data_IF_035438679681
#
_entry.id   IF_035438679681
#
_cell.length_a   1.000
_cell.length_b   1.000
_cell.length_c   1.000
_cell.angle_alpha   90.00
_cell.angle_beta   90.00
_cell.angle_gamma   90.00
#
_symmetry.space_group_name_H-M   'P 1'
#
loop_
_entity.id
_entity.type
_entity.pdbx_description
1 polymer ?
#
# COMPACT_ATOMS: atom_id res chain seq x y z
N UNK A 1 3.45 22.68 -15.27
CA UNK A 1 4.50 22.13 -14.26
C UNK A 1 4.70 22.88 -12.73
N UNK A 2 4.52 21.98 -11.54
CA UNK A 2 4.84 22.77 -10.38
C UNK A 2 6.27 23.41 -10.08
N UNK A 3 6.20 24.63 -9.13
CA UNK A 3 7.67 24.52 -8.89
C UNK A 3 7.33 24.95 -7.19
N UNK A 4 7.46 23.97 -6.38
CA UNK A 4 7.51 23.20 -5.10
C UNK A 4 8.47 24.29 -4.20
N UNK A 5 8.28 24.85 -3.04
CA UNK A 5 9.02 25.39 -1.98
C UNK A 5 10.55 24.13 -2.29
N UNK A 6 11.37 24.00 -0.95
CA UNK A 6 12.34 23.22 -0.70
C UNK A 6 11.30 21.98 0.53
N UNK A 7 10.40 22.86 1.17
CA UNK A 7 9.54 21.54 1.88
C UNK A 7 8.71 21.22 1.24
N UNK A 8 7.60 22.08 0.43
CA UNK A 8 6.97 21.07 -0.08
C UNK A 8 7.28 20.33 -0.88
N UNK A 9 8.60 20.25 -1.20
CA UNK A 9 9.67 19.17 -2.34
C UNK A 9 9.77 18.22 -2.12
N UNK A 10 10.22 18.27 -0.34
CA UNK A 10 10.42 17.34 0.55
C UNK A 10 9.14 16.41 1.10
N UNK A 11 8.13 17.31 1.49
CA UNK A 11 7.05 16.43 1.91
C UNK A 11 6.63 15.77 0.33
N UNK A 12 6.13 16.20 -0.57
CA UNK A 12 6.05 15.14 -1.41
C UNK A 12 6.76 13.96 -1.75
N UNK A 13 8.06 13.93 -1.46
CA UNK A 13 9.24 12.92 -1.49
C UNK A 13 8.69 11.99 -0.78
N UNK A 14 8.36 12.27 0.62
CA UNK A 14 8.12 11.64 1.38
C UNK A 14 6.64 10.97 1.68
N UNK A 15 5.33 12.16 0.81
CA UNK A 15 4.15 11.25 0.28
C UNK A 15 4.51 9.65 -0.67
N UNK A 16 5.01 10.23 -1.78
CA UNK A 16 5.57 9.26 -2.67
C UNK A 16 6.40 7.99 -2.18
N UNK A 17 7.31 8.58 -1.51
CA UNK A 17 8.44 7.36 -0.86
C UNK A 17 7.28 6.77 -0.06
N UNK A 18 6.85 6.88 1.15
CA UNK A 18 6.01 6.08 2.28
C UNK A 18 4.76 5.28 1.44
N UNK A 19 3.97 6.10 0.35
CA UNK A 19 3.27 5.09 -1.07
C UNK A 19 3.88 3.90 -1.25
N UNK A 20 4.85 4.15 -1.89
CA UNK A 20 5.34 3.27 -2.79
C UNK A 20 5.74 1.81 -2.06
N UNK A 21 6.75 2.28 -0.38
CA UNK A 21 6.79 1.44 0.56
C UNK A 21 5.64 0.32 1.04
N UNK A 22 4.84 1.37 1.28
CA UNK A 22 3.62 0.46 1.89
C UNK A 22 2.57 0.08 1.05
N UNK A 23 2.79 0.25 -0.45
CA UNK A 23 2.46 -0.67 -1.59
C UNK A 23 3.19 -2.12 -1.27
N UNK A 24 4.67 -2.02 -1.31
CA UNK A 24 5.49 -3.06 -1.66
C UNK A 24 5.35 -3.92 -0.47
N UNK A 25 5.01 -3.80 0.84
CA UNK A 25 5.00 -4.40 2.14
C UNK A 25 3.75 -4.75 2.12
N UNK A 26 2.88 -3.96 1.71
CA UNK A 26 1.26 -5.02 1.68
C UNK A 26 1.11 -5.78 0.08
N UNK A 27 1.95 -5.76 -0.82
CA UNK A 27 2.04 -6.65 -1.94
C UNK A 27 2.77 -7.97 -1.07
N UNK A 28 3.88 -8.09 -0.76
CA UNK A 28 4.44 -8.84 -0.29
C UNK A 28 3.28 -9.51 0.96
N UNK A 29 3.06 -9.19 1.58
CA UNK A 29 2.25 -9.29 2.80
C UNK A 29 1.36 -10.33 1.87
N UNK A 30 0.93 -9.57 1.08
CA UNK A 30 -0.63 -10.11 0.18
C UNK A 30 -0.05 -11.97 -0.18
N UNK A 31 0.69 -11.66 -0.67
CA UNK A 31 1.82 -13.33 -1.74
C UNK A 31 1.56 -14.14 -0.32
N UNK A 32 2.57 -13.40 0.19
CA UNK A 32 2.45 -14.53 1.53
C UNK A 32 1.49 -15.26 2.26
N UNK A 33 0.39 -14.26 2.68
CA UNK A 33 -1.05 -14.94 2.90
C UNK A 33 -1.79 -15.86 1.57
N UNK A 34 -1.52 -15.61 0.19
CA UNK A 34 -2.06 -16.64 -0.64
C UNK A 34 -1.21 -17.79 -0.67
N UNK A 35 -0.01 -17.35 -0.68
CA UNK A 35 0.74 -18.81 -0.56
C UNK A 35 0.45 -19.67 0.84
N UNK A 36 0.35 -19.20 1.97
CA UNK A 36 -0.22 -20.02 2.88
C UNK A 36 -1.64 -20.31 2.31
N UNK A 37 -2.19 -20.72 1.10
CA UNK A 37 -3.66 -21.44 1.37
C UNK A 37 -5.20 -19.83 1.81
N UNK A 38 -4.38 -19.40 2.28
CA UNK A 38 -5.58 -18.26 2.98
C UNK A 38 -5.83 -17.59 1.66
N UNK A 39 -7.00 -16.87 2.06
CA UNK A 39 -7.92 -15.96 1.03
C UNK A 39 -7.28 -14.74 1.22
N UNK A 40 -7.27 -14.25 -0.37
CA UNK A 40 -7.15 -12.50 -0.52
C UNK A 40 -7.54 -11.56 0.59
N UNK A 41 -6.09 -10.82 1.80
CA UNK A 41 -6.88 -10.08 2.48
C UNK A 41 -7.91 -8.98 2.12
N UNK A 42 -8.80 -8.67 2.91
CA UNK A 42 -9.86 -7.66 2.31
C UNK A 42 -9.18 -5.77 2.62
N UNK A 43 -9.18 -5.02 1.94
CA UNK A 43 -8.85 -3.85 2.16
C UNK A 43 -8.77 -3.12 3.60
N UNK A 44 -9.81 -3.29 4.40
CA UNK A 44 -9.61 -3.51 5.89
C UNK A 44 -8.95 -4.31 6.66
N UNK A 45 -8.43 -5.28 5.99
CA UNK A 45 -7.30 -5.94 7.15
C UNK A 45 -5.97 -5.49 6.72
N UNK A 46 -5.91 -5.07 5.36
CA UNK A 46 -4.51 -4.35 5.07
C UNK A 46 -4.56 -3.18 6.05
N UNK A 47 -5.44 -2.64 6.01
CA UNK A 47 -5.27 -1.27 6.77
C UNK A 47 -5.36 -1.30 8.76
N UNK A 48 -5.54 -2.25 8.86
CA UNK A 48 -5.47 -2.94 10.28
C UNK A 48 -3.80 -3.66 10.49
N UNK A 49 -3.33 -4.29 9.15
CA UNK A 49 -1.80 -4.28 9.41
C UNK A 49 -0.86 -2.79 9.45
N UNK A 50 -1.56 -2.00 8.77
CA UNK A 50 -0.64 -0.82 8.70
C UNK A 50 -0.69 -0.42 9.86
N UNK A 51 -1.61 -0.23 10.74
CA UNK A 51 -1.83 0.10 12.15
C UNK A 51 -0.68 -0.54 13.28
N UNK A 52 -0.50 -1.56 12.92
CA UNK A 52 0.98 -2.41 13.46
C UNK A 52 2.14 -2.38 12.65
N UNK A 53 2.30 -2.01 11.16
CA UNK A 53 3.66 -1.69 10.67
C UNK A 53 4.27 -0.39 11.52
N UNK A 54 3.11 0.63 11.28
CA UNK A 54 3.44 2.28 11.84
C UNK A 54 4.32 2.30 13.79
N UNK A 55 3.83 0.91 13.75
CA UNK A 55 4.54 0.74 15.44
C UNK A 55 5.49 -0.10 15.31
N UNK A 56 6.23 -0.43 14.26
CA UNK A 56 7.31 -1.41 14.26
C UNK A 56 8.56 -0.46 14.39
N UNK A 57 9.57 -0.74 14.48
CA UNK A 57 10.48 0.39 15.09
C UNK A 57 11.18 0.11 13.21
N UNK A 58 11.47 -0.64 12.60
CA UNK A 58 11.64 -0.90 11.25
C UNK A 58 10.72 0.45 10.46
N UNK A 59 9.83 0.76 10.38
CA UNK A 59 9.03 1.14 9.98
C UNK A 59 8.40 2.30 11.12
N UNK A 60 9.00 2.90 11.78
CA UNK A 60 8.22 3.72 12.49
C UNK A 60 8.20 5.33 11.78
N UNK A 61 9.11 5.01 10.58
CA UNK A 61 8.80 6.54 9.95
C UNK A 61 7.86 6.78 9.22
N UNK A 62 6.79 5.61 9.22
CA UNK A 62 5.34 5.62 8.62
C UNK A 62 4.39 6.51 9.65
N UNK A 63 4.95 6.93 10.43
CA UNK A 63 4.35 7.77 11.32
C UNK A 63 3.51 9.16 10.73
N UNK A 64 5.29 9.44 10.91
CA UNK A 64 4.86 11.01 10.00
C UNK A 64 4.25 11.34 8.31
N UNK A 65 4.34 9.81 7.49
CA UNK A 65 3.05 10.33 6.41
C UNK A 65 2.14 10.54 6.76
N UNK A 66 1.10 10.92 5.21
CA UNK A 66 -0.45 11.20 5.54
C UNK A 66 -0.90 9.97 5.37
N UNK A 67 -1.69 9.31 6.71
CA UNK A 67 -2.00 8.39 6.90
C UNK A 67 -3.36 8.07 5.60
N UNK A 68 -3.99 8.84 5.35
CA UNK A 68 -4.90 8.75 4.39
C UNK A 68 -4.53 8.21 3.12
N UNK A 69 -3.08 8.61 2.72
CA UNK A 69 -2.11 8.19 1.59
C UNK A 69 -1.96 6.82 1.53
N UNK A 70 -1.74 6.36 2.93
CA UNK A 70 -1.03 4.76 2.88
C UNK A 70 -2.14 4.00 2.93
N UNK A 71 -3.14 4.17 3.53
CA UNK A 71 -4.98 3.58 3.65
C UNK A 71 -5.10 4.09 1.93
N UNK A 72 -4.76 4.68 1.48
CA UNK A 72 -5.26 4.55 -0.27
C UNK A 72 -4.81 3.82 -0.85
N UNK A 73 -3.64 3.76 -0.81
CA UNK A 73 -2.28 2.77 -1.64
C UNK A 73 -2.74 1.61 -1.28
N UNK A 74 -3.44 0.82 -0.21
CA UNK A 74 -3.23 -0.55 0.39
C UNK A 74 -4.69 -0.77 -0.06
N UNK A 75 -5.83 -0.02 -0.50
CA UNK A 75 -6.92 0.17 -1.32
C UNK A 75 -6.58 -0.04 -2.45
N UNK A 76 -6.34 0.51 -2.98
CA UNK A 76 -5.67 0.81 -4.26
C UNK A 76 -5.06 -0.81 -4.92
N UNK A 77 -3.76 -1.58 -3.93
CA UNK A 77 -3.64 -2.85 -3.90
C UNK A 77 -4.67 -3.90 -4.15
N UNK A 78 -5.52 -3.49 -3.12
CA UNK A 78 -6.56 -4.80 -2.91
C UNK A 78 -7.27 -4.64 -4.41
N UNK A 79 -7.92 -3.38 -4.80
CA UNK A 79 -8.38 -3.87 -5.84
C UNK A 79 -7.62 -4.28 -7.26
N UNK A 80 -5.85 -3.89 -7.11
CA UNK A 80 -5.97 -4.57 -8.36
C UNK A 80 -5.48 -6.33 -8.35
N UNK A 81 -5.14 -6.49 -6.85
CA UNK A 81 -5.29 -7.76 -6.88
C UNK A 81 -7.27 -8.76 -7.01
N UNK A 82 -7.91 -7.59 -6.94
CA UNK A 82 -9.39 -8.22 -7.28
C UNK A 82 -9.78 -8.65 -8.43
N UNK A 83 -9.00 -7.70 -9.53
CA UNK A 83 -8.39 -7.43 -10.93
C UNK A 83 -7.66 -8.38 -11.27
N UNK A 84 -6.78 -8.77 -10.83
CA UNK A 84 -6.43 -10.24 -10.92
C UNK A 84 -6.96 -11.66 -10.74
N UNK A 85 -7.80 -11.74 -10.21
CA UNK A 85 -9.05 -12.47 -9.86
C UNK A 85 -10.47 -12.90 -10.49
N UNK A 86 -10.35 -11.43 -11.27
CA UNK A 86 -11.77 -11.13 -12.26
C UNK A 86 -11.42 -12.21 -13.18
N UNK A 87 -12.13 -12.89 -13.82
CA UNK A 87 -11.95 -13.68 -14.98
C UNK A 87 -12.96 -12.73 -15.80
N UNK A 88 -13.51 -11.63 -15.91
CA UNK A 88 -13.98 -10.75 -16.91
C UNK A 88 -13.09 -9.73 -17.70
N UNK A 89 -11.81 -10.34 -17.11
CA UNK A 89 -10.31 -8.93 -17.20
C UNK A 89 -9.56 -10.06 -17.74
N UNK A 90 -9.87 -11.60 -18.26
CA UNK A 90 -8.55 -12.39 -18.73
C UNK A 90 -8.15 -11.97 -19.88
N UNK A 91 -6.72 -11.65 -20.27
CA UNK A 91 -6.69 -11.15 -21.55
C UNK A 91 -6.84 -12.05 -22.34
N UNK A 92 -7.39 -12.02 -24.00
CA UNK A 92 -7.55 -13.29 -24.96
C UNK A 92 -6.23 -13.37 -25.18
N UNK A 93 -6.46 -14.88 -25.23
CA UNK A 93 -4.67 -15.35 -25.57
C UNK A 93 -4.74 -15.22 -26.87
#
# INVERSE_FOLDING_TARGET
RLEPTPEQSQRLRQLCGCARFVWNLGLAETKRILGSGEKLPSAFELNRMLTVWKKMPEHIFLQDAYTDNLQQKLKDLHAAWKRCFDKKLAAKA
#
